data_IF_944504536689
#
_entry.id   IF_944504536689
#
_cell.length_a   1.000
_cell.length_b   1.000
_cell.length_c   1.000
_cell.angle_alpha   90.00
_cell.angle_beta   90.00
_cell.angle_gamma   90.00
#
_symmetry.space_group_name_H-M   'P 1'
#
loop_
_entity.id
_entity.type
_entity.pdbx_description
1 polymer ?
#
# COMPACT_ATOMS: atom_id res chain seq x y z
N UNK A 1 -26.77 8.53 59.20
CA UNK A 1 -27.85 8.44 58.47
C UNK A 1 -27.98 8.69 57.32
N UNK A 2 -27.67 7.48 56.63
CA UNK A 2 -28.59 6.53 55.70
C UNK A 2 -28.54 7.75 54.25
N UNK A 3 -28.98 7.76 52.99
CA UNK A 3 -28.57 6.63 52.34
C UNK A 3 -28.99 6.85 50.76
N UNK A 4 -27.88 7.14 50.06
CA UNK A 4 -28.40 5.27 48.72
C UNK A 4 -29.56 6.09 47.39
N UNK A 5 -29.05 6.04 46.58
CA UNK A 5 -29.69 5.62 44.58
C UNK A 5 -30.07 7.38 44.50
N UNK A 6 -30.01 7.50 42.68
CA UNK A 6 -29.94 6.30 41.78
C UNK A 6 -30.59 6.88 41.05
N UNK A 7 -29.72 7.67 39.90
CA UNK A 7 -30.87 7.25 38.16
C UNK A 7 -32.37 7.50 38.30
N UNK A 8 -32.07 8.23 36.95
CA UNK A 8 -33.52 8.12 35.98
C UNK A 8 -33.98 9.88 35.04
N UNK A 9 -33.64 10.30 34.33
CA UNK A 9 -34.04 10.02 32.98
C UNK A 9 -35.29 11.03 32.44
N UNK A 10 -34.63 11.76 32.13
CA UNK A 10 -35.41 12.27 30.89
C UNK A 10 -36.58 13.16 31.16
N UNK A 11 -36.76 14.58 30.12
CA UNK A 11 -37.35 15.04 29.37
C UNK A 11 -37.18 16.19 28.49
N UNK A 12 -37.25 16.25 27.10
CA UNK A 12 -37.79 17.06 26.00
C UNK A 12 -36.84 18.57 26.10
N UNK A 13 -35.83 18.79 24.80
CA UNK A 13 -36.59 19.72 23.74
C UNK A 13 -36.44 21.31 23.97
N UNK A 14 -35.76 21.73 23.16
CA UNK A 14 -35.87 22.45 21.85
C UNK A 14 -34.62 22.80 21.34
N UNK A 15 -33.94 22.82 20.20
CA UNK A 15 -33.41 23.76 19.09
C UNK A 15 -31.89 24.25 19.79
N UNK A 16 -31.07 23.90 19.38
CA UNK A 16 -29.54 24.57 18.97
C UNK A 16 -29.13 23.91 18.02
N UNK A 17 -29.89 24.12 16.16
CA UNK A 17 -28.78 23.45 15.15
C UNK A 17 -28.35 24.24 15.01
N UNK A 18 -26.55 23.94 15.39
CA UNK A 18 -25.61 24.05 14.46
C UNK A 18 -24.97 23.21 13.95
N UNK A 19 -24.43 23.35 12.99
CA UNK A 19 -23.67 22.64 12.05
C UNK A 19 -22.65 22.13 12.76
N UNK A 20 -22.20 20.71 12.70
CA UNK A 20 -21.11 20.08 12.96
C UNK A 20 -20.87 19.22 11.56
N UNK A 21 -20.45 20.24 10.85
CA UNK A 21 -20.14 19.74 9.42
C UNK A 21 -18.74 19.53 9.66
N UNK A 22 -18.71 17.66 9.30
CA UNK A 22 -17.48 17.19 9.06
C UNK A 22 -16.10 17.25 9.87
N UNK A 23 -16.38 16.37 10.98
CA UNK A 23 -14.81 15.64 11.59
C UNK A 23 -14.93 14.52 11.46
N UNK A 24 -14.55 14.07 10.31
CA UNK A 24 -14.55 12.19 9.94
C UNK A 24 -13.02 12.50 11.03
N UNK A 25 -13.77 11.38 11.68
CA UNK A 25 -13.38 10.63 12.84
C UNK A 25 -11.50 10.56 13.00
N UNK A 26 -11.00 10.79 13.57
CA UNK A 26 -9.48 11.16 13.85
C UNK A 26 -8.75 9.59 13.12
N UNK A 27 -9.57 8.56 13.28
CA UNK A 27 -9.09 7.48 12.79
C UNK A 27 -8.93 7.14 11.52
N UNK A 28 -9.39 7.97 10.61
CA UNK A 28 -9.86 7.92 9.14
C UNK A 28 -9.07 8.69 8.31
N UNK A 29 -8.07 8.95 9.00
CA UNK A 29 -6.92 9.94 8.49
C UNK A 29 -5.70 9.07 8.63
N UNK A 30 -5.78 7.54 9.27
CA UNK A 30 -4.65 6.65 9.45
C UNK A 30 -4.80 5.63 8.41
N UNK A 31 -5.69 5.78 7.67
CA UNK A 31 -6.50 4.17 6.89
C UNK A 31 -6.59 5.14 5.29
N UNK A 32 -5.51 4.17 4.50
CA UNK A 32 -5.39 4.62 3.17
C UNK A 32 -6.74 3.72 2.51
N UNK A 33 -7.10 4.91 1.87
CA UNK A 33 -8.32 3.48 1.46
C UNK A 33 -8.20 2.99 0.12
N UNK A 34 -8.88 1.75 0.21
CA UNK A 34 -8.50 0.98 -0.69
C UNK A 34 -8.51 1.03 -2.45
N UNK A 35 -9.34 2.19 -2.68
CA UNK A 35 -9.89 2.58 -4.16
C UNK A 35 -8.21 3.40 -4.46
N UNK A 36 -7.80 3.83 -3.22
CA UNK A 36 -6.43 4.98 -3.46
C UNK A 36 -5.39 3.81 -3.49
N UNK A 37 -5.03 2.89 -2.88
CA UNK A 37 -4.20 1.65 -3.29
C UNK A 37 -4.20 1.19 -4.64
N UNK A 38 -5.23 0.82 -5.16
CA UNK A 38 -5.15 0.17 -6.38
C UNK A 38 -5.30 1.54 -8.11
N UNK A 39 -5.81 2.76 -7.07
CA UNK A 39 -5.49 3.80 -8.59
C UNK A 39 -3.78 3.96 -8.60
N UNK A 40 -2.89 4.18 -7.17
CA UNK A 40 -1.54 3.79 -6.96
C UNK A 40 -1.05 2.54 -7.85
N UNK A 41 -1.72 1.56 -7.77
CA UNK A 41 -1.22 0.24 -8.39
C UNK A 41 -1.43 0.52 -9.80
N UNK A 42 -2.32 0.92 -10.14
CA UNK A 42 -2.62 0.52 -11.91
C UNK A 42 -1.95 2.51 -12.27
N UNK A 43 -1.45 3.28 -12.08
CA UNK A 43 -0.74 4.46 -12.09
C UNK A 43 0.84 4.30 -12.28
N UNK A 44 1.00 2.94 -11.49
CA UNK A 44 2.98 2.84 -11.65
C UNK A 44 2.98 1.09 -12.43
N UNK A 45 3.23 0.95 -13.75
CA UNK A 45 3.85 0.04 -14.09
C UNK A 45 4.91 -0.62 -13.30
N UNK A 46 4.79 -2.10 -13.31
CA UNK A 46 5.30 -2.69 -12.32
C UNK A 46 7.17 -3.12 -13.38
N UNK A 47 7.13 -2.97 -14.72
CA UNK A 47 8.18 -3.16 -15.11
C UNK A 47 9.02 -1.94 -15.53
N UNK A 48 8.77 -1.00 -15.76
CA UNK A 48 9.23 0.12 -15.71
C UNK A 48 9.76 0.71 -14.28
N UNK A 49 9.32 0.50 -13.06
CA UNK A 49 9.62 0.60 -11.75
C UNK A 49 10.84 -0.44 -11.28
N UNK A 50 10.88 -1.47 -12.01
CA UNK A 50 11.82 -2.38 -11.68
C UNK A 50 13.11 -2.36 -12.27
N UNK A 51 12.74 -1.75 -13.74
CA UNK A 51 13.73 -0.91 -14.48
C UNK A 51 14.46 0.19 -14.24
N UNK A 52 13.83 1.40 -13.34
CA UNK A 52 14.17 2.38 -12.88
C UNK A 52 15.39 2.16 -11.52
N UNK A 53 15.19 1.43 -11.28
CA UNK A 53 16.05 0.74 -10.22
C UNK A 53 17.41 -0.06 -10.69
N UNK A 54 17.83 0.16 -12.19
CA UNK A 54 19.01 -0.27 -12.52
C UNK A 54 18.75 -1.94 -12.91
N UNK A 55 17.78 -2.56 -12.49
CA UNK A 55 17.58 -4.03 -13.19
C UNK A 55 17.58 -4.23 -14.44
N UNK A 56 18.13 -5.12 -15.44
CA UNK A 56 17.99 -5.03 -16.53
C UNK A 56 17.34 -6.30 -16.73
N UNK A 57 15.94 -5.90 -17.47
CA UNK A 57 14.91 -7.24 -17.94
C UNK A 57 14.71 -7.20 -19.03
N UNK A 58 15.23 -8.60 -19.67
CA UNK A 58 14.71 -9.27 -20.76
C UNK A 58 13.53 -9.51 -21.12
N UNK A 59 12.88 -9.35 -22.23
CA UNK A 59 11.51 -10.06 -22.61
C UNK A 59 11.67 -11.36 -23.03
N UNK A 60 10.71 -12.65 -22.52
CA UNK A 60 10.80 -14.19 -22.11
C UNK A 60 9.32 -14.04 -22.92
N UNK A 61 9.02 -14.39 -23.92
CA UNK A 61 7.39 -14.19 -24.43
C UNK A 61 6.51 -13.29 -23.59
N UNK A 62 5.96 -13.70 -22.99
CA UNK A 62 4.73 -12.78 -22.30
C UNK A 62 5.17 -11.74 -21.20
N UNK A 63 6.64 -12.35 -20.75
CA UNK A 63 7.15 -11.98 -19.34
C UNK A 63 8.38 -11.03 -19.32
N UNK A 64 8.49 -10.67 -18.20
CA UNK A 64 10.41 -10.10 -18.82
C UNK A 64 11.16 -10.89 -17.57
N UNK A 65 12.23 -11.25 -17.96
CA UNK A 65 13.16 -11.60 -16.69
C UNK A 65 14.11 -11.10 -16.33
N UNK A 66 15.24 -11.13 -15.95
CA UNK A 66 16.78 -10.28 -15.22
C UNK A 66 17.09 -11.15 -13.53
N UNK A 67 18.53 -10.37 -13.76
CA UNK A 67 18.54 -10.60 -12.81
C UNK A 67 17.87 -10.16 -11.16
N UNK A 68 18.12 -11.36 -9.97
CA UNK A 68 17.17 -10.31 -8.61
C UNK A 68 17.94 -9.53 -8.28
N UNK A 69 17.88 -8.31 -7.85
CA UNK A 69 18.14 -6.99 -7.45
C UNK A 69 18.44 -7.33 -5.62
N UNK A 70 18.08 -8.39 -4.76
CA UNK A 70 17.54 -8.65 -3.90
C UNK A 70 18.88 -9.73 -3.05
N UNK A 71 19.29 -10.80 -3.80
CA UNK A 71 20.26 -11.48 -3.48
C UNK A 71 21.14 -11.56 -4.90
N UNK A 72 22.24 -12.03 -4.24
CA UNK A 72 23.45 -12.65 -5.45
C UNK A 72 23.33 -13.51 -6.10
N UNK A 73 22.97 -12.99 -7.21
CA UNK A 73 22.77 -14.37 -8.28
C UNK A 73 23.83 -13.98 -9.63
N UNK A 74 23.53 -15.30 -10.65
CA UNK A 74 24.34 -15.37 -11.55
C UNK A 74 23.65 -15.66 -12.46
N UNK A 75 22.49 -16.30 -12.30
CA UNK A 75 21.59 -16.70 -13.51
C UNK A 75 20.38 -15.50 -13.43
N UNK A 76 19.71 -15.36 -13.99
CA UNK A 76 18.63 -14.52 -14.40
C UNK A 76 17.43 -14.86 -13.57
N UNK A 77 16.93 -15.41 -12.18
CA UNK A 77 15.83 -15.59 -11.29
C UNK A 77 14.73 -14.76 -11.05
N UNK A 78 14.73 -13.19 -11.41
CA UNK A 78 13.43 -12.64 -11.46
C UNK A 78 12.51 -12.57 -12.81
N UNK A 79 11.57 -13.21 -12.32
CA UNK A 79 10.32 -12.86 -13.36
C UNK A 79 9.27 -11.93 -13.39
N UNK A 80 9.02 -11.27 -14.02
CA UNK A 80 8.10 -9.90 -14.26
C UNK A 80 6.77 -10.57 -14.84
N UNK A 81 5.66 -10.55 -14.38
CA UNK A 81 4.62 -10.71 -15.15
C UNK A 81 3.52 -9.47 -15.41
N UNK A 82 3.56 -8.74 -16.67
CA UNK A 82 3.32 -7.50 -16.86
C UNK A 82 1.43 -7.38 -16.63
N UNK A 83 1.21 -8.28 -17.12
CA UNK A 83 -0.34 -8.43 -17.18
C UNK A 83 -1.04 -8.85 -15.70
N UNK A 84 -0.35 -9.49 -14.97
CA UNK A 84 -0.61 -9.72 -13.97
C UNK A 84 -0.20 -8.74 -12.50
N UNK A 85 0.68 -7.31 -13.22
CA UNK A 85 1.47 -6.62 -12.60
C UNK A 85 1.93 -7.34 -11.23
N UNK A 86 2.94 -8.30 -11.25
CA UNK A 86 3.41 -9.28 -10.31
C UNK A 86 5.01 -9.58 -10.59
N UNK A 87 5.86 -9.73 -9.47
CA UNK A 87 7.41 -10.19 -9.77
C UNK A 87 7.43 -11.68 -9.16
N UNK A 88 8.67 -12.13 -9.34
CA UNK A 88 8.79 -13.53 -8.06
C UNK A 88 10.25 -14.02 -8.88
N UNK A 89 11.15 -13.75 -7.83
CA UNK A 89 12.07 -14.54 -7.87
C UNK A 89 12.73 -16.04 -7.26
N UNK A 90 12.67 -16.77 -8.83
CA UNK A 90 12.68 -18.22 -8.96
C UNK A 90 14.26 -18.54 -8.01
N UNK A 91 15.23 -17.84 -7.38
CA UNK A 91 16.12 -18.12 -6.94
C UNK A 91 16.16 -18.48 -5.36
N UNK A 92 17.05 -18.04 -4.52
CA UNK A 92 17.03 -18.41 -3.36
C UNK A 92 16.28 -17.62 -2.27
N UNK A 93 16.54 -16.51 -2.84
CA UNK A 93 15.51 -15.25 -1.78
C UNK A 93 13.88 -16.02 -2.22
N UNK A 94 13.50 -16.66 -2.92
CA UNK A 94 12.04 -16.94 -3.32
C UNK A 94 11.42 -15.61 -2.58
N UNK A 95 11.52 -14.25 -3.14
CA UNK A 95 10.49 -13.13 -2.89
C UNK A 95 9.50 -12.91 -4.00
N UNK A 96 8.17 -12.75 -3.68
CA UNK A 96 7.72 -11.75 -4.86
C UNK A 96 6.24 -11.10 -4.62
N UNK A 97 5.89 -10.48 -5.29
CA UNK A 97 4.69 -9.41 -4.99
C UNK A 97 4.01 -8.18 -5.77
N UNK A 98 3.53 -7.65 -5.57
CA UNK A 98 3.00 -6.77 -6.41
C UNK A 98 4.77 -5.27 -6.34
N UNK A 99 3.56 -4.24 -7.37
CA UNK A 99 4.99 -2.81 -7.08
C UNK A 99 5.00 -2.15 -5.56
N UNK A 100 4.29 -2.67 -4.74
CA UNK A 100 4.39 -1.78 -3.25
C UNK A 100 5.41 -2.91 -2.59
N UNK A 101 5.48 -4.07 -2.81
CA UNK A 101 6.20 -5.61 -2.03
C UNK A 101 7.69 -4.87 -2.14
N UNK A 102 8.09 -4.86 -4.37
CA UNK A 102 8.95 -4.44 -4.62
C UNK A 102 9.63 -3.08 -4.00
N UNK A 103 9.21 -2.32 -4.40
CA UNK A 103 9.82 -0.67 -3.37
C UNK A 103 9.78 -0.99 -2.16
N UNK A 104 8.78 -1.11 -1.50
CA UNK A 104 9.18 -1.55 0.10
C UNK A 104 10.61 -2.45 0.05
N UNK A 105 11.17 -3.83 -0.58
CA UNK A 105 12.28 -4.59 -0.32
C UNK A 105 13.25 -3.77 -1.28
N UNK A 106 13.57 -3.23 -2.30
CA UNK A 106 14.67 -2.03 -2.95
C UNK A 106 14.85 -0.89 -1.99
N UNK A 107 13.73 -0.15 -1.75
CA UNK A 107 13.87 1.33 -0.64
C UNK A 107 14.50 0.64 0.89
N UNK A 108 14.68 -0.24 1.44
CA UNK A 108 14.13 -0.41 2.81
C UNK A 108 13.28 0.40 3.34
N UNK A 109 11.83 0.06 2.94
CA UNK A 109 10.52 1.52 3.33
C UNK A 109 9.68 0.44 3.61
N UNK A 110 8.81 1.18 4.66
CA UNK A 110 7.12 0.29 4.81
C UNK A 110 6.14 0.76 4.33
N UNK A 111 5.00 0.35 3.86
CA UNK A 111 4.13 0.34 2.90
C UNK A 111 3.84 1.65 3.16
N UNK A 112 3.77 2.79 4.06
CA UNK A 112 3.63 4.49 4.20
C UNK A 112 4.26 5.24 3.09
N UNK A 113 5.32 5.12 3.01
CA UNK A 113 6.84 5.62 2.80
C UNK A 113 6.75 4.90 1.14
N UNK A 114 6.54 3.72 1.11
CA UNK A 114 6.40 3.15 -0.53
C UNK A 114 5.17 3.81 -1.06
N UNK A 115 3.93 4.02 -0.60
CA UNK A 115 2.91 4.60 -1.14
C UNK A 115 3.40 6.15 -1.54
N UNK A 116 3.82 7.01 -0.33
CA UNK A 116 4.32 8.11 -0.92
C UNK A 116 5.32 8.02 -1.96
N UNK A 117 6.06 7.72 -2.62
CA UNK A 117 7.26 7.36 -3.34
C UNK A 117 6.60 6.61 -4.61
N UNK A 118 5.67 6.26 -4.55
CA UNK A 118 4.45 5.33 -5.64
C UNK A 118 3.46 6.57 -6.27
N UNK A 119 3.38 8.24 -5.32
CA UNK A 119 2.44 9.41 -5.54
C UNK A 119 1.50 8.84 -5.55
N UNK A 120 1.17 8.28 -4.09
CA UNK A 120 0.04 8.04 -3.26
C UNK A 120 -0.06 9.15 -2.34
N UNK A 121 -1.56 9.86 -2.54
CA UNK A 121 -1.41 10.92 -1.50
C UNK A 121 -2.33 10.85 -0.27
N UNK A 122 -2.06 11.25 0.77
CA UNK A 122 -2.39 10.94 2.39
C UNK A 122 -3.17 11.99 2.57
N UNK A 123 -4.75 11.70 3.14
CA UNK A 123 -6.10 12.83 3.53
C UNK A 123 -5.74 13.59 4.32
#
# INVERSE_FOLDING_TARGET
>A
MISEYGIFAIVLNRKARLAFSGRKNFWSRLVIDKAEIERVKRANDLVTIIRSRGVKLVRKGKQFVGLCPFHLDHEPSLIVDPAKQLWNCLGACKEGGDVYRFVMKADSVDFREAHRRLGGIEA
#
